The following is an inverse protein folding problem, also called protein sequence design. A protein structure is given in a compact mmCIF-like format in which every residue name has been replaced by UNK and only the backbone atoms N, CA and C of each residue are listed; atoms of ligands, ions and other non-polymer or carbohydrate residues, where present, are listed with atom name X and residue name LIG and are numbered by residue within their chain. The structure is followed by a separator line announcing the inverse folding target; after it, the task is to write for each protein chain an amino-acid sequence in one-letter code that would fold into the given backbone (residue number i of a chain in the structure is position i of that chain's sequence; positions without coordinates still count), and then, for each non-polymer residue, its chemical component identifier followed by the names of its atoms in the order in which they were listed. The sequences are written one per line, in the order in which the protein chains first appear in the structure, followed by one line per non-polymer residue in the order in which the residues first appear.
data_IF_903251353058
#
_entry.id   IF_903251353058
#
_cell.length_a   1.000
_cell.length_b   1.000
_cell.length_c   1.000
_cell.angle_alpha   90.00
_cell.angle_beta   90.00
_cell.angle_gamma   90.00
#
_symmetry.space_group_name_H-M   'P 1'
#
loop_
_entity.id
_entity.type
_entity.pdbx_description
1 polymer ?
#
# COMPACT_ATOMS: atom_id res chain seq x y z
N UNK A 1 19.31 8.47 2.65
CA UNK A 1 19.01 8.04 3.83
C UNK A 1 18.44 6.83 3.18
N UNK A 2 17.93 6.09 4.36
CA UNK A 2 17.36 4.35 3.72
C UNK A 2 16.71 3.83 4.78
N UNK A 3 15.31 3.73 4.62
CA UNK A 3 14.21 3.03 5.37
C UNK A 3 14.29 1.54 5.19
N UNK A 4 14.19 0.83 6.10
CA UNK A 4 13.67 -0.95 6.07
C UNK A 4 12.45 -0.77 6.39
N UNK A 5 12.02 -2.19 5.04
CA UNK A 5 10.41 -2.03 4.69
C UNK A 5 10.61 -3.70 5.30
N UNK A 6 10.88 -3.85 5.86
CA UNK A 6 11.25 -5.49 6.36
C UNK A 6 12.49 -6.59 5.82
N UNK A 7 12.69 -7.63 6.77
CA UNK A 7 13.84 -8.33 6.79
C UNK A 7 13.15 -9.21 5.46
N UNK A 8 13.89 -9.31 4.05
CA UNK A 8 14.21 -10.04 3.35
C UNK A 8 12.43 -9.71 2.47
N UNK A 9 12.54 -8.39 2.55
CA UNK A 9 10.79 -7.92 1.84
C UNK A 9 11.10 -7.79 0.46
N UNK A 10 12.28 -7.48 -0.38
CA UNK A 10 12.03 -7.18 -1.56
C UNK A 10 11.22 -6.37 -2.11
N UNK A 11 11.42 -5.06 -1.81
CA UNK A 11 10.58 -3.86 -2.36
C UNK A 11 10.54 -4.17 -3.78
N UNK A 12 9.29 -4.42 -4.36
CA UNK A 12 8.91 -4.36 -5.67
C UNK A 12 8.48 -3.09 -6.48
N UNK A 13 7.51 -2.26 -6.27
CA UNK A 13 6.70 -1.34 -6.26
C UNK A 13 6.61 -0.04 -5.12
N UNK A 14 6.38 0.82 -5.73
CA UNK A 14 6.16 2.01 -4.73
C UNK A 14 4.90 3.21 -5.07
N UNK A 15 4.38 3.48 -4.38
CA UNK A 15 3.57 5.04 -4.79
C UNK A 15 3.86 5.88 -3.63
N UNK A 16 3.19 7.20 -3.80
CA UNK A 16 3.21 8.30 -2.80
C UNK A 16 1.72 8.97 -2.87
N UNK A 17 1.18 9.42 -1.98
CA UNK A 17 0.16 9.84 -1.24
C UNK A 17 -0.02 10.66 -0.06
N UNK A 18 -0.84 11.31 0.44
CA UNK A 18 -1.47 11.95 1.83
C UNK A 18 -2.93 11.03 2.06
N UNK A 19 -1.85 9.59 3.09
CA UNK A 19 -3.07 8.71 3.37
C UNK A 19 -3.30 9.03 4.55
N UNK A 20 -2.47 9.87 5.70
CA UNK A 20 -3.14 10.12 6.88
C UNK A 20 -3.52 11.35 7.01
N UNK A 21 -4.08 12.13 5.73
CA UNK A 21 -4.43 14.00 5.79
C UNK A 21 -3.56 14.44 6.34
N UNK A 22 -2.33 14.54 6.58
CA UNK A 22 -1.63 15.50 7.32
C UNK A 22 -0.77 16.54 6.36
N UNK A 23 -1.48 16.56 5.11
CA UNK A 23 -0.65 16.99 3.87
C UNK A 23 0.87 16.89 3.42
N UNK A 24 0.79 15.72 3.99
CA UNK A 24 2.80 15.88 3.41
C UNK A 24 2.26 14.00 3.01
N UNK A 25 3.67 13.90 1.82
CA UNK A 25 3.40 12.53 1.06
C UNK A 25 3.86 11.45 1.90
N UNK A 26 3.31 10.26 2.17
CA UNK A 26 3.44 9.16 2.43
C UNK A 26 4.17 8.00 1.43
N UNK A 27 4.10 7.03 1.60
CA UNK A 27 5.00 6.33 1.25
C UNK A 27 4.38 4.74 1.28
N UNK A 28 3.52 4.23 0.33
CA UNK A 28 3.79 2.45 0.19
C UNK A 28 4.28 2.00 -0.47
N UNK A 29 4.88 0.91 -0.10
CA UNK A 29 5.66 -0.18 -0.95
C UNK A 29 5.11 -1.61 -0.88
N UNK A 30 5.36 -1.84 -2.23
CA UNK A 30 4.76 -3.38 -2.21
C UNK A 30 6.03 -4.13 -2.16
N UNK A 31 6.01 -5.20 -1.14
CA UNK A 31 6.87 -6.20 -0.90
C UNK A 31 6.88 -7.37 -1.27
N UNK A 32 7.55 -8.08 -2.49
CA UNK A 32 7.24 -9.23 -3.09
C UNK A 32 7.54 -10.09 -1.97
N UNK A 33 8.79 -10.11 -1.87
CA UNK A 33 9.50 -11.17 -0.37
C UNK A 33 8.27 -11.74 0.83
N UNK A 34 8.05 -10.45 1.20
CA UNK A 34 7.36 -10.60 2.08
C UNK A 34 5.85 -11.06 1.96
N UNK A 35 5.05 -10.63 1.29
CA UNK A 35 3.92 -10.27 0.52
C UNK A 35 3.09 -9.50 1.12
N UNK A 36 3.11 -8.49 1.68
CA UNK A 36 2.75 -7.50 2.32
C UNK A 36 2.94 -6.09 1.20
N UNK A 37 2.23 -5.70 2.23
CA UNK A 37 2.26 -3.54 1.54
C UNK A 37 3.08 -3.22 2.80
N UNK A 38 3.50 -2.19 2.90
CA UNK A 38 4.32 -1.02 4.11
C UNK A 38 4.12 0.46 3.96
N UNK A 39 3.79 0.74 4.99
CA UNK A 39 3.56 2.36 4.26
C UNK A 39 4.53 3.11 5.88
N UNK A 40 5.44 4.34 4.87
CA UNK A 40 5.88 5.08 5.32
C UNK A 40 5.63 6.43 5.48
N UNK A 41 4.99 6.96 6.66
CA UNK A 41 4.09 8.29 6.71
C UNK A 41 5.50 9.32 6.67
N UNK A 42 5.49 10.26 5.66
CA UNK A 42 5.97 11.28 6.05
C UNK A 42 6.02 12.20 6.78
N UNK A 43 7.32 12.68 7.30
CA UNK A 43 7.12 14.01 8.29
C UNK A 43 7.04 16.06 7.61
N UNK A 44 7.38 15.49 6.26
CA UNK A 44 7.09 16.61 5.76
C UNK A 44 8.51 17.33 5.36
N UNK A 45 9.55 16.93 5.69
CA UNK A 45 11.02 17.53 6.35
C UNK A 45 11.64 16.56 5.45
N UNK A 46 11.73 15.38 4.88
CA UNK A 46 12.01 14.35 3.39
C UNK A 46 11.88 13.03 4.52
N UNK A 47 11.90 13.29 6.14
CA UNK A 47 12.29 11.96 7.13
C UNK A 47 10.46 11.14 7.01
N UNK A 48 10.57 9.68 7.10
CA UNK A 48 9.74 9.06 7.11
C UNK A 48 9.26 8.35 8.71
N UNK A 49 8.23 7.53 8.76
CA UNK A 49 7.97 6.58 9.68
C UNK A 49 7.50 5.79 9.46
N UNK A 50 7.62 4.21 10.14
CA UNK A 50 7.50 3.03 9.72
C UNK A 50 5.43 3.30 10.83
N UNK A 51 4.88 2.82 9.90
CA UNK A 51 3.90 3.13 10.75
C UNK A 51 2.78 2.02 10.66
N UNK A 52 2.83 1.16 9.42
CA UNK A 52 2.00 -0.21 9.53
C UNK A 52 2.59 -1.32 8.39
N UNK A 53 2.12 -2.22 8.19
CA UNK A 53 2.32 -3.78 7.48
C UNK A 53 0.72 -4.13 6.74
N UNK A 54 0.56 -4.49 6.27
CA UNK A 54 -0.64 -5.10 5.75
C UNK A 54 -0.20 -6.23 4.85
N UNK A 55 -0.82 -7.32 5.33
CA UNK A 55 -0.92 -8.76 4.43
C UNK A 55 -0.87 -8.90 3.06
N UNK A 56 -0.79 -8.88 2.25
CA UNK A 56 -1.24 -8.79 0.76
C UNK A 56 -1.69 -10.06 0.57
N UNK A 57 -1.09 -10.47 0.66
CA UNK A 57 -1.66 -12.04 0.46
C UNK A 57 -0.59 -13.58 1.03
N UNK A 58 -1.49 -14.63 1.59
CA UNK A 58 -0.77 -15.71 1.76
C UNK A 58 0.32 -16.22 0.88
N UNK A 59 -0.25 -16.26 -0.37
CA UNK A 59 -0.03 -17.08 -1.40
C UNK A 59 0.38 -16.43 -2.89
N UNK A 60 0.16 -14.81 -3.13
CA UNK A 60 1.21 -14.32 -4.78
C UNK A 60 1.18 -12.95 -3.40
N UNK A 61 2.40 -12.80 -4.49
CA UNK A 61 3.16 -11.28 -4.13
C UNK A 61 2.65 -10.00 -4.81
N UNK A 62 2.60 -8.68 -4.09
CA UNK A 62 2.13 -7.77 -4.72
C UNK A 62 3.32 -7.15 -6.15
N UNK A 63 2.69 -7.14 -7.30
CA UNK A 63 3.86 -6.45 -7.92
C UNK A 63 3.77 -5.02 -8.61
N UNK A 64 2.28 -4.61 -8.36
CA UNK A 64 2.32 -2.90 -8.94
C UNK A 64 1.49 -2.24 -7.67
N UNK A 65 1.52 -1.03 -7.83
CA UNK A 65 0.15 -0.22 -7.10
C UNK A 65 -0.28 0.78 -7.93
N UNK A 66 -1.52 0.66 -7.99
CA UNK A 66 -2.45 2.38 -8.51
C UNK A 66 -2.91 2.72 -7.35
N UNK A 67 -2.85 4.13 -7.98
CA UNK A 67 -3.74 4.78 -6.41
C UNK A 67 -4.92 5.63 -7.69
N UNK A 68 -6.30 6.12 -6.45
CA UNK A 68 -7.59 6.52 -7.68
C UNK A 68 -8.59 7.08 -6.40
N UNK A 69 -9.29 7.96 -6.82
CA UNK A 69 -10.28 8.20 -5.79
C UNK A 69 -11.38 7.49 -6.68
N UNK A 70 -11.46 6.39 -6.08
CA UNK A 70 -12.85 5.61 -6.39
C UNK A 70 -13.54 5.20 -5.75
N UNK A 71 -14.20 6.05 -4.63
CA UNK A 71 -14.98 6.26 -4.03
C UNK A 71 -15.63 7.37 -3.30
N UNK A 72 -15.14 8.51 -4.09
CA UNK A 72 -15.63 9.94 -3.99
C UNK A 72 -15.66 10.41 -2.52
N UNK A 73 -14.78 9.78 -1.72
CA UNK A 73 -14.45 10.71 -0.25
C UNK A 73 -13.51 11.53 -0.21
N UNK A 74 -12.62 11.95 -1.16
CA UNK A 74 -11.81 12.71 -1.25
C UNK A 74 -10.04 12.17 -0.98
N UNK A 75 -10.37 10.64 -0.72
CA UNK A 75 -8.83 10.11 -0.43
C UNK A 75 -9.20 9.38 -1.70
N UNK A 76 -7.78 9.09 -1.48
CA UNK A 76 -7.74 8.02 -2.53
C UNK A 76 -7.02 6.32 -2.31
N UNK A 77 -8.08 5.71 -2.55
CA UNK A 77 -8.08 3.77 -3.07
C UNK A 77 -6.35 3.83 -3.21
N UNK A 78 -6.08 2.47 -2.72
CA UNK A 78 -5.08 1.94 -3.08
C UNK A 78 -4.93 0.37 -3.70
N UNK A 79 -5.25 0.87 -5.26
CA UNK A 79 -4.88 -0.70 -5.86
C UNK A 79 -3.99 -1.59 -5.91
N UNK A 80 -4.17 -2.46 -5.69
CA UNK A 80 -2.65 -3.57 -6.42
C UNK A 80 -3.02 -4.69 -7.02
N UNK A 81 -2.62 -5.42 -7.87
CA UNK A 81 -2.34 -6.41 -8.45
C UNK A 81 -1.09 -7.50 -7.82
N UNK A 82 -0.88 -8.84 -8.25
CA UNK A 82 -0.33 -9.94 -7.40
C UNK A 82 0.30 -10.46 -8.73
N UNK A 83 1.26 -11.12 -8.83
CA UNK A 83 1.77 -12.36 -9.51
C UNK A 83 0.88 -13.55 -9.83
N UNK A 84 0.77 -14.37 -10.36
CA UNK A 84 0.21 -15.54 -10.69
C UNK A 84 -1.33 -15.57 -9.93
N UNK A 85 -2.19 -14.98 -10.52
CA UNK A 85 -3.48 -14.44 -9.92
C UNK A 85 -4.43 -13.56 -10.80
N UNK A 86 -5.92 -13.95 -10.53
CA UNK A 86 -6.46 -13.12 -11.76
C UNK A 86 -7.70 -12.42 -10.54
N UNK A 87 -7.33 -12.06 -9.74
CA UNK A 87 -7.91 -10.65 -8.84
C UNK A 87 -7.07 -9.80 -8.38
N UNK A 88 -7.58 -8.34 -8.12
CA UNK A 88 -7.04 -7.25 -7.70
C UNK A 88 -7.13 -7.03 -6.14
N UNK A 89 -6.43 -6.74 -5.24
CA UNK A 89 -7.05 -6.16 -4.31
C UNK A 89 -7.42 -4.43 -4.21
N UNK A 90 -8.43 -4.17 -3.45
CA UNK A 90 -8.69 -2.37 -3.27
C UNK A 90 -8.38 -2.35 -1.58
N UNK A 91 -7.34 -1.91 -0.63
CA UNK A 91 -7.40 -0.79 0.11
C UNK A 91 -8.25 0.65 0.28
N UNK A 92 -8.94 1.36 1.31
CA UNK A 92 -9.50 2.24 1.32
C UNK A 92 -8.72 2.37 2.71
N UNK A 93 -8.01 4.14 2.53
CA UNK A 93 -7.11 4.27 3.59
C UNK A 93 -7.67 5.11 5.10
N UNK A 94 -7.51 5.01 6.04
CA UNK A 94 -8.45 5.96 6.71
C UNK A 94 -7.68 7.16 7.63
N UNK A 95 -8.19 8.34 7.75
CA UNK A 95 -7.54 9.47 8.17
C UNK A 95 -6.35 9.30 8.70
N UNK A 96 -5.94 8.15 9.80
CA UNK A 96 -4.47 7.84 10.57
C UNK A 96 -3.45 7.29 9.31
N UNK A 97 -3.89 6.86 8.39
CA UNK A 97 -2.84 6.04 7.48
C UNK A 97 -2.65 4.34 8.44
N UNK A 98 -3.77 4.21 8.95
CA UNK A 98 -4.30 2.52 8.79
C UNK A 98 -5.12 2.00 7.75
N UNK A 99 -4.63 1.03 7.14
CA UNK A 99 -5.94 -0.04 6.22
C UNK A 99 -6.74 -0.88 7.00
N UNK A 100 -7.87 -0.81 7.63
CA UNK A 100 -8.09 -1.65 8.37
C UNK A 100 -9.49 -2.30 7.50
N UNK A 101 -9.60 -2.20 5.96
CA UNK A 101 -10.56 -2.80 5.51
C UNK A 101 -9.80 -3.04 3.86
N UNK A 102 -9.56 -4.43 3.15
CA UNK A 102 -9.65 -5.19 2.46
C UNK A 102 -10.81 -5.50 1.16
N UNK A 103 -10.89 -4.78 0.12
CA UNK A 103 -12.25 -5.29 -0.92
C UNK A 103 -11.48 -6.24 -1.70
N UNK A 104 -11.76 -7.58 -1.74
CA UNK A 104 -10.83 -8.31 -2.96
C UNK A 104 -11.83 -8.54 -4.19
N UNK A 105 -11.77 -8.41 -5.06
CA UNK A 105 -12.07 -8.23 -6.19
C UNK A 105 -12.04 -9.19 -7.48
N UNK A 106 -12.75 -10.13 -7.99
CA UNK A 106 -12.34 -11.36 -8.95
C UNK A 106 -12.58 -10.77 -9.84
N UNK A 107 -11.43 -10.88 -10.93
CA UNK A 107 -11.78 -10.76 -12.48
C UNK A 107 -12.17 -11.49 -13.52
N UNK A 108 -12.32 -12.56 -12.77
CA UNK A 108 -12.68 -13.95 -13.23
C UNK A 108 -14.18 -14.44 -13.59
N UNK A 109 -15.21 -14.86 -14.49
CA UNK A 109 -16.12 -14.77 -14.55
C UNK A 109 -15.73 -16.65 -14.43
#
# INVERSE_FOLDING_TARGET
MTFSTGLKSHPYSVALNDFNQNKQLDIIVANQGTKNLVTLLGKGNGMFENQASHDASLYFAPVTIGLGELNNDGHSEIVFAYDNCDYIDILVPYDTGAFPQRMTYITDT
#
